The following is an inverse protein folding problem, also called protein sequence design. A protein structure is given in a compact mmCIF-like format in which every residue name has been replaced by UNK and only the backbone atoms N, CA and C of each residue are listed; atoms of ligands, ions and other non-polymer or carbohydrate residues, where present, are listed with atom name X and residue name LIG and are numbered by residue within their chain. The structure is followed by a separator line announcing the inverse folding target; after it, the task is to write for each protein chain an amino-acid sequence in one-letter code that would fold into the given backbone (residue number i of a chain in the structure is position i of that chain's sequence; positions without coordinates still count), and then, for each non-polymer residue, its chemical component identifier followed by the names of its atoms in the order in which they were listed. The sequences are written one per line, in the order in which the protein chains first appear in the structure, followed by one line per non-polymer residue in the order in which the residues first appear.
data_IF_718637644972
#
_entry.id   IF_718637644972
#
_cell.length_a   1.000
_cell.length_b   1.000
_cell.length_c   1.000
_cell.angle_alpha   90.00
_cell.angle_beta   90.00
_cell.angle_gamma   90.00
#
_symmetry.space_group_name_H-M   'P 1'
#
loop_
_entity.id
_entity.type
_entity.pdbx_description
1 polymer ?
#
# COMPACT_ATOMS: atom_id res chain seq x y z
N UNK A 1 12.97 20.99 17.46
CA UNK A 1 11.89 20.10 16.69
C UNK A 1 12.42 19.36 18.08
N UNK A 2 11.41 19.47 19.28
CA UNK A 2 11.93 18.49 20.31
C UNK A 2 10.65 17.47 19.66
N UNK A 3 11.46 16.34 20.55
CA UNK A 3 10.58 14.89 20.00
C UNK A 3 9.53 14.72 21.22
N UNK A 4 9.53 15.25 22.56
CA UNK A 4 8.96 14.98 23.57
C UNK A 4 7.62 15.19 23.74
N UNK A 5 7.38 16.68 22.99
CA UNK A 5 5.99 17.50 23.20
C UNK A 5 5.00 17.74 21.84
N UNK A 6 5.24 16.63 20.93
CA UNK A 6 4.46 16.34 19.54
C UNK A 6 3.76 15.39 19.63
N UNK A 7 2.58 14.95 19.76
CA UNK A 7 2.04 13.74 19.99
C UNK A 7 1.95 12.96 17.84
N UNK A 8 2.39 14.01 17.29
CA UNK A 8 2.39 13.18 15.72
C UNK A 8 3.65 14.08 14.97
N UNK A 9 4.76 14.47 15.35
CA UNK A 9 5.85 14.81 14.43
C UNK A 9 6.15 13.53 13.50
N UNK A 10 6.10 14.01 12.55
CA UNK A 10 6.84 12.90 11.37
C UNK A 10 5.84 11.97 11.26
N UNK A 11 4.36 12.09 11.69
CA UNK A 11 3.35 11.12 11.31
C UNK A 11 2.18 12.00 10.90
N UNK A 12 1.83 13.35 10.45
CA UNK A 12 0.68 13.91 10.33
C UNK A 12 0.05 13.86 9.57
N UNK A 13 -0.06 13.00 8.53
CA UNK A 13 -1.02 12.61 7.28
C UNK A 13 -1.68 11.60 8.31
N UNK A 14 -0.94 10.42 9.04
CA UNK A 14 -1.60 9.48 10.20
C UNK A 14 -2.84 10.13 10.88
N UNK A 15 -2.01 11.18 11.65
CA UNK A 15 -3.23 11.79 12.63
C UNK A 15 -4.33 12.82 11.69
N UNK A 16 -3.99 13.46 10.59
CA UNK A 16 -5.56 14.41 9.41
C UNK A 16 -5.79 13.00 8.95
N UNK A 17 -5.64 11.44 9.06
CA UNK A 17 -6.05 10.74 8.56
C UNK A 17 -7.24 9.99 9.83
N UNK A 18 -6.75 9.54 10.72
CA UNK A 18 -7.20 9.37 12.07
C UNK A 18 -7.53 9.74 13.45
N UNK A 19 -6.60 10.76 13.34
CA UNK A 19 -6.82 11.60 14.82
C UNK A 19 -6.78 11.13 15.85
N UNK A 20 -6.03 9.60 15.79
CA UNK A 20 -5.44 9.00 17.27
C UNK A 20 -4.09 9.69 17.84
N UNK A 21 -3.40 8.51 18.67
CA UNK A 21 -2.10 8.80 19.28
C UNK A 21 -1.55 8.11 18.16
N UNK A 22 0.05 8.77 17.61
CA UNK A 22 0.41 7.58 16.67
C UNK A 22 0.26 5.71 16.44
N UNK A 23 0.69 5.34 17.45
CA UNK A 23 0.86 4.02 17.69
C UNK A 23 -0.93 3.46 17.03
N UNK A 24 -2.00 4.64 17.51
CA UNK A 24 -3.51 3.91 17.29
C UNK A 24 -3.26 4.22 15.53
N UNK A 25 -2.92 5.59 15.23
CA UNK A 25 -3.26 5.79 13.33
C UNK A 25 -2.29 4.70 13.00
N UNK A 26 -1.18 4.47 12.79
CA UNK A 26 -0.63 3.37 12.70
C UNK A 26 -0.58 1.88 12.46
N UNK A 27 -1.31 1.85 13.82
CA UNK A 27 -2.26 0.72 13.81
C UNK A 27 -3.27 0.45 13.06
N UNK A 28 -4.34 1.86 12.76
CA UNK A 28 -5.57 1.33 11.96
C UNK A 28 -4.58 1.67 10.30
N UNK A 29 -3.66 2.52 10.10
CA UNK A 29 -3.25 2.36 8.96
C UNK A 29 -2.96 0.76 8.34
N UNK A 30 -2.24 -0.01 9.18
CA UNK A 30 -1.64 -1.09 9.15
C UNK A 30 -3.28 -1.64 9.27
N UNK A 31 -3.83 -1.96 9.67
CA UNK A 31 -5.52 -3.00 9.08
C UNK A 31 -5.96 -2.74 8.01
N UNK A 32 -5.84 -1.00 7.87
CA UNK A 32 -6.70 -0.54 6.81
C UNK A 32 -5.57 -1.04 5.12
N UNK A 33 -4.43 -1.10 4.98
CA UNK A 33 -3.51 -1.43 4.56
C UNK A 33 -3.67 -2.70 3.97
N UNK A 34 -3.39 -3.77 5.29
CA UNK A 34 -3.98 -5.08 5.23
C UNK A 34 -5.80 -5.37 4.31
N UNK A 35 -6.41 -5.11 4.75
CA UNK A 35 -7.83 -5.04 4.31
C UNK A 35 -7.91 -4.76 2.54
N UNK A 36 -7.13 -3.57 1.92
CA UNK A 36 -7.36 -3.31 0.67
C UNK A 36 -6.36 -4.50 0.03
N UNK A 37 -5.20 -4.80 0.58
CA UNK A 37 -4.47 -5.65 0.09
C UNK A 37 -5.18 -7.09 -0.17
N UNK A 38 -5.83 -7.64 0.95
CA UNK A 38 -6.57 -8.70 1.30
C UNK A 38 -7.59 -8.68 -0.08
N UNK A 39 -8.53 -7.24 -0.47
CA UNK A 39 -9.21 -7.59 -1.20
C UNK A 39 -8.61 -7.16 -2.94
N UNK A 40 -7.41 -6.60 -3.38
CA UNK A 40 -6.87 -6.27 -4.61
C UNK A 40 -6.50 -8.20 -4.65
N UNK A 41 -6.05 -8.97 -3.74
CA UNK A 41 -5.21 -10.22 -4.31
C UNK A 41 -6.26 -11.84 -3.89
N UNK A 42 -7.27 -11.26 -3.84
CA UNK A 42 -8.84 -12.15 -3.52
C UNK A 42 -8.73 -12.84 -4.97
N UNK A 43 -8.69 -12.21 -5.99
CA UNK A 43 -9.29 -12.68 -7.19
C UNK A 43 -8.37 -12.83 -7.96
N UNK A 44 -7.05 -12.57 -8.40
CA UNK A 44 -5.72 -13.37 -8.79
C UNK A 44 -5.14 -14.70 -7.97
N UNK A 45 -5.88 -14.56 -6.92
CA UNK A 45 -5.19 -16.04 -5.94
C UNK A 45 -6.85 -17.13 -6.25
N UNK A 46 -7.56 -16.57 -6.29
CA UNK A 46 -8.97 -17.26 -6.83
C UNK A 46 -8.54 -17.47 -8.36
N UNK A 47 -8.22 -17.18 -8.73
CA UNK A 47 -8.01 -16.96 -10.30
C UNK A 47 -6.98 -18.60 -10.52
N UNK A 48 -6.07 -18.60 -10.00
CA UNK A 48 -4.70 -19.40 -9.52
C UNK A 48 -5.07 -20.96 -9.33
N UNK A 49 -5.92 -20.61 -7.97
CA UNK A 49 -5.68 -21.93 -7.05
C UNK A 49 -6.95 -22.60 -7.26
N UNK A 50 -7.88 -21.71 -7.98
CA UNK A 50 -9.62 -22.57 -7.66
C UNK A 50 -9.57 -23.80 -8.54
N UNK A 51 -9.22 -23.71 -9.98
CA UNK A 51 -8.97 -24.60 -10.45
C UNK A 51 -8.02 -25.86 -10.71
N UNK A 52 -7.11 -25.59 -9.93
CA UNK A 52 -6.02 -26.29 -9.48
C UNK A 52 -6.41 -28.07 -9.17
N UNK A 53 -5.51 -28.91 -10.08
CA UNK A 53 -5.92 -30.26 -9.86
C UNK A 53 -4.86 -30.95 -8.55
N UNK A 54 -4.15 -30.49 -8.11
CA UNK A 54 -3.50 -31.01 -6.98
C UNK A 54 -4.34 -30.09 -5.75
N UNK A 55 -4.88 -29.36 -5.85
CA UNK A 55 -5.48 -28.45 -4.52
C UNK A 55 -6.85 -29.53 -4.90
N UNK A 56 -7.33 -29.94 -5.66
CA UNK A 56 -8.41 -31.11 -5.67
C UNK A 56 -8.20 -31.94 -4.59
N UNK A 57 -7.23 -32.90 -4.94
CA UNK A 57 -6.53 -34.05 -4.90
C UNK A 57 -6.53 -33.77 -2.94
N UNK A 58 -6.06 -32.53 -2.62
CA UNK A 58 -5.76 -32.52 -0.80
C UNK A 58 -7.11 -32.47 -0.69
N UNK A 59 -8.14 -31.39 -1.47
CA UNK A 59 -9.06 -30.93 -0.96
C UNK A 59 -10.08 -32.01 -0.59
N UNK A 60 -10.46 -33.04 -1.37
CA UNK A 60 -11.06 -34.83 -1.16
C UNK A 60 -10.64 -35.43 -0.32
N UNK A 61 -8.66 -35.71 0.02
CA UNK A 61 -8.30 -36.17 1.20
C UNK A 61 -8.54 -35.82 2.15
N UNK A 62 -8.61 -34.71 2.37
CA UNK A 62 -9.04 -34.01 3.81
C UNK A 62 -10.79 -34.02 4.24
N UNK A 63 -11.34 -33.74 2.93
CA UNK A 63 -12.83 -33.77 3.20
C UNK A 63 -13.05 -35.25 3.51
N UNK A 64 -11.93 -36.47 3.33
CA UNK A 64 -12.26 -37.98 3.39
C UNK A 64 -12.20 -37.93 4.73
N UNK A 65 -10.61 -37.79 4.98
CA UNK A 65 -10.51 -37.70 6.72
C UNK A 65 -11.17 -37.07 7.78
N UNK A 66 -12.04 -36.24 7.25
CA UNK A 66 -13.37 -35.52 8.13
C UNK A 66 -14.77 -36.15 7.94
N UNK A 67 -14.21 -37.47 7.25
CA UNK A 67 -15.56 -37.96 7.16
C UNK A 67 -16.58 -37.26 5.96
N UNK A 68 -16.62 -36.00 5.92
CA UNK A 68 -17.41 -34.96 5.07
C UNK A 68 -18.35 -34.27 5.84
N UNK A 69 -17.75 -33.97 6.88
CA UNK A 69 -18.00 -33.51 7.73
C UNK A 69 -18.00 -31.82 7.31
N UNK A 70 -16.46 -31.88 6.55
CA UNK A 70 -15.71 -30.47 5.72
C UNK A 70 -16.08 -30.90 4.74
N UNK A 71 -16.20 -30.25 3.89
CA UNK A 71 -16.58 -30.63 2.40
C UNK A 71 -15.47 -30.38 1.38
N UNK A 72 -15.32 -30.83 0.21
CA UNK A 72 -13.92 -30.39 -0.51
C UNK A 72 -14.05 -29.23 -0.95
N UNK A 73 -15.23 -27.89 -1.44
CA UNK A 73 -15.40 -26.90 -1.77
C UNK A 73 -14.74 -25.87 -0.56
N UNK A 74 -15.48 -26.12 0.41
CA UNK A 74 -15.16 -25.47 1.88
C UNK A 74 -13.62 -25.73 2.05
N UNK A 75 -13.16 -26.83 2.19
CA UNK A 75 -11.51 -27.28 2.41
C UNK A 75 -11.01 -26.17 1.59
N UNK A 76 -11.28 -26.23 -0.20
CA UNK A 76 -10.38 -25.14 -1.24
C UNK A 76 -10.43 -23.86 -0.68
N UNK A 77 -11.60 -23.37 -0.44
CA UNK A 77 -12.20 -21.78 -0.02
C UNK A 77 -10.96 -21.44 1.29
N UNK A 78 -11.06 -22.24 2.55
CA UNK A 78 -10.03 -22.11 3.41
C UNK A 78 -8.75 -21.92 3.07
N UNK A 79 -8.33 -22.91 2.09
CA UNK A 79 -6.72 -22.68 1.88
C UNK A 79 -6.79 -21.46 0.78
N UNK A 80 -7.56 -21.75 0.01
CA UNK A 80 -7.38 -20.08 -0.58
C UNK A 80 -6.92 -18.72 0.20
N UNK A 81 -8.05 -19.06 1.04
CA UNK A 81 -8.10 -17.54 2.12
C UNK A 81 -7.05 -17.32 2.40
N UNK A 82 -6.57 -18.46 3.47
CA UNK A 82 -5.35 -18.75 4.17
C UNK A 82 -3.78 -18.01 3.37
N UNK A 83 -3.74 -18.54 1.83
CA UNK A 83 -2.93 -17.60 0.99
C UNK A 83 -2.90 -16.71 0.97
N UNK A 84 -4.18 -16.03 0.37
CA UNK A 84 -4.45 -14.11 0.08
C UNK A 84 -4.24 -14.00 1.88
N UNK A 85 -4.41 -14.36 2.94
CA UNK A 85 -4.25 -13.29 3.81
C UNK A 85 -2.60 -13.76 4.27
N UNK A 86 -1.83 -14.79 3.82
CA UNK A 86 -0.75 -14.87 3.70
C UNK A 86 0.47 -13.97 2.73
N UNK A 87 -0.56 -13.69 1.30
CA UNK A 87 -0.06 -12.54 0.67
C UNK A 87 0.17 -11.26 1.00
N UNK A 88 -1.19 -11.11 1.61
CA UNK A 88 -1.48 -9.40 2.10
C UNK A 88 -0.69 -8.83 2.88
N UNK A 89 -0.14 -10.06 4.12
CA UNK A 89 0.07 -9.42 4.97
C UNK A 89 2.02 -9.66 4.43
N UNK A 90 2.52 -10.13 3.69
CA UNK A 90 3.96 -9.65 2.60
C UNK A 90 3.60 -8.62 2.43
N UNK A 91 2.74 -8.20 1.39
CA UNK A 91 2.60 -7.28 0.82
C UNK A 91 2.46 -5.76 1.46
N UNK A 92 1.63 -5.69 2.75
CA UNK A 92 2.13 -4.87 4.07
C UNK A 92 3.33 -4.44 4.35
N UNK A 93 3.94 -5.43 4.80
CA UNK A 93 5.77 -5.44 5.28
C UNK A 93 6.20 -4.70 3.85
N UNK A 94 6.21 -5.13 2.57
CA UNK A 94 6.77 -4.17 1.83
C UNK A 94 6.46 -3.06 1.49
N UNK A 95 5.33 -2.94 1.89
CA UNK A 95 4.75 -1.27 1.86
C UNK A 95 5.02 -0.42 2.75
N UNK A 96 5.31 -0.76 3.94
CA UNK A 96 5.82 -0.04 5.43
C UNK A 96 7.25 -0.01 5.03
N UNK A 97 7.90 -0.82 4.49
CA UNK A 97 9.55 -0.73 3.91
C UNK A 97 10.07 0.38 3.08
N UNK A 98 8.63 0.70 2.50
CA UNK A 98 8.69 1.90 1.43
C UNK A 98 8.71 1.62 0.08
N UNK A 99 8.53 -0.02 -0.03
CA UNK A 99 8.29 -0.96 -1.52
C UNK A 99 7.43 -0.59 -2.38
N UNK A 100 7.36 -0.10 -3.75
CA UNK A 100 6.25 -0.43 -4.10
C UNK A 100 5.55 -1.85 -4.33
N UNK A 101 4.44 -2.41 -4.48
CA UNK A 101 3.67 -3.62 -4.69
C UNK A 101 2.77 -3.32 -5.29
N UNK A 102 2.76 -4.07 -6.56
CA UNK A 102 1.47 -4.11 -7.91
C UNK A 102 0.06 -3.94 -6.94
N UNK A 103 -0.70 -3.03 -8.07
CA UNK A 103 -2.08 -2.68 -8.04
C UNK A 103 -2.68 -3.90 -7.91
N UNK A 104 -2.42 -4.69 -9.11
CA UNK A 104 -2.84 -5.77 -9.38
C UNK A 104 -1.90 -7.09 -10.31
N UNK A 105 -2.25 -8.48 -9.26
CA UNK A 105 -1.14 -9.33 -10.02
C UNK A 105 -1.80 -10.34 -10.87
N UNK A 106 -1.05 -10.25 -12.03
CA UNK A 106 -1.98 -10.75 -13.39
C UNK A 106 -1.71 -12.16 -13.48
N UNK A 107 -0.47 -12.70 -13.23
CA UNK A 107 -0.13 -14.10 -13.04
C UNK A 107 0.76 -14.48 -12.52
N UNK A 108 0.59 -15.65 -11.34
CA UNK A 108 1.76 -16.58 -10.42
C UNK A 108 3.05 -16.19 -10.82
N UNK A 109 3.43 -15.81 -12.02
CA UNK A 109 4.83 -16.05 -12.15
C UNK A 109 5.32 -14.47 -11.63
N UNK A 110 4.55 -14.04 -11.77
CA UNK A 110 5.02 -12.11 -11.72
C UNK A 110 5.20 -11.17 -10.59
N UNK A 111 4.22 -12.02 -9.41
CA UNK A 111 4.15 -10.61 -8.60
C UNK A 111 3.51 -11.58 -7.11
N UNK A 112 3.52 -12.61 -6.84
CA UNK A 112 2.90 -12.98 -5.79
C UNK A 112 4.40 -13.73 -5.15
N UNK A 113 4.52 -13.14 -3.93
CA UNK A 113 5.25 -13.71 -2.80
C UNK A 113 5.17 -15.00 -2.05
N UNK A 114 3.83 -15.40 -1.88
CA UNK A 114 3.78 -16.71 -1.02
C UNK A 114 2.61 -17.63 -2.29
N UNK A 115 3.97 -18.48 -2.84
CA UNK A 115 3.33 -19.89 -3.20
C UNK A 115 2.94 -21.23 -2.50
N UNK A 116 2.18 -22.12 -2.76
CA UNK A 116 1.94 -23.31 -2.54
C UNK A 116 2.69 -24.10 -2.89
N UNK A 117 3.25 -24.79 -2.63
CA UNK A 117 3.60 -26.46 -3.18
C UNK A 117 2.75 -27.43 -3.26
N UNK A 118 2.69 -27.76 -4.01
CA UNK A 118 1.11 -28.78 -4.04
C UNK A 118 1.68 -29.94 -4.40
N UNK A 119 2.93 -30.24 -4.70
CA UNK A 119 3.32 -31.59 -5.81
C UNK A 119 3.45 -32.49 -4.48
N UNK A 120 3.56 -32.21 -3.01
CA UNK A 120 3.93 -33.06 -2.01
C UNK A 120 2.19 -33.11 -0.95
N UNK A 121 1.54 -33.72 -1.94
CA UNK A 121 -0.21 -33.58 -1.56
C UNK A 121 -0.06 -34.89 0.21
N UNK A 122 0.58 -35.38 0.23
CA UNK A 122 0.63 -36.24 1.47
C UNK A 122 1.58 -36.07 2.68
N UNK A 123 2.07 -34.65 2.77
CA UNK A 123 2.24 -33.95 3.92
C UNK A 123 1.52 -32.63 4.24
N UNK A 124 0.64 -32.35 3.33
CA UNK A 124 -0.85 -31.67 3.21
C UNK A 124 -1.98 -32.83 4.27
N UNK A 125 -1.85 -34.03 3.55
CA UNK A 125 -2.91 -34.97 4.96
C UNK A 125 -2.51 -35.09 5.93
N UNK A 126 -0.63 -35.07 5.95
CA UNK A 126 -0.16 -35.65 7.53
C UNK A 126 -0.43 -34.70 8.44
N UNK A 127 0.14 -33.30 7.97
CA UNK A 127 -0.37 -31.94 8.44
C UNK A 127 -1.51 -31.58 9.49
N UNK A 128 -2.80 -32.36 8.43
CA UNK A 128 -3.91 -32.12 9.40
C UNK A 128 -4.18 -33.16 9.89
N UNK A 129 -4.08 -34.31 9.86
CA UNK A 129 -4.16 -35.43 10.62
C UNK A 129 -3.39 -35.49 12.32
N UNK A 130 -2.18 -34.93 11.82
CA UNK A 130 -1.02 -34.82 13.26
C UNK A 130 -1.78 -33.06 13.54
N UNK A 131 -2.40 -32.39 13.29
CA UNK A 131 -2.59 -31.34 14.01
C UNK A 131 -1.27 -30.70 14.20
N UNK A 132 -0.05 -30.56 12.86
CA UNK A 132 1.08 -30.63 13.65
C UNK A 132 1.33 -29.20 12.34
N UNK A 133 2.23 -28.37 12.82
CA UNK A 133 2.60 -26.82 12.23
C UNK A 133 3.70 -26.78 11.45
N UNK A 134 4.41 -27.58 11.95
CA UNK A 134 5.85 -28.00 11.39
C UNK A 134 6.34 -28.08 9.74
N UNK A 135 4.72 -28.83 9.36
CA UNK A 135 5.05 -28.75 7.88
C UNK A 135 4.94 -27.42 7.35
N UNK A 136 4.42 -26.33 7.59
CA UNK A 136 3.89 -25.02 7.34
C UNK A 136 5.09 -24.30 5.97
N UNK A 137 6.42 -24.78 6.16
CA UNK A 137 7.63 -23.99 5.57
C UNK A 137 7.53 -25.15 4.71
N UNK A 138 7.45 -26.38 4.50
CA UNK A 138 7.16 -27.52 3.38
C UNK A 138 6.12 -27.52 2.27
N UNK A 139 4.94 -26.54 2.88
CA UNK A 139 3.48 -26.46 2.04
C UNK A 139 3.65 -24.83 1.23
N UNK A 140 4.07 -24.22 1.67
CA UNK A 140 4.34 -22.34 1.73
C UNK A 140 5.54 -22.22 1.43
N UNK A 141 5.62 -21.59 0.40
CA UNK A 141 7.04 -21.26 -0.44
C UNK A 141 6.74 -19.87 0.03
N UNK A 142 7.41 -18.76 0.93
CA UNK A 142 8.02 -17.40 0.25
C UNK A 142 9.27 -17.30 -0.28
N UNK A 143 9.08 -16.42 -1.36
CA UNK A 143 10.25 -16.42 -2.46
C UNK A 143 9.85 -14.67 -3.15
N UNK A 144 10.70 -13.71 -3.15
CA UNK A 144 10.80 -12.67 -4.03
C UNK A 144 10.47 -13.48 -5.57
N UNK A 145 9.30 -12.86 -6.46
CA UNK A 145 9.61 -13.21 -7.27
C UNK A 145 10.48 -12.26 -8.00
N UNK A 146 10.81 -12.05 -9.45
CA UNK A 146 11.68 -11.55 -10.77
C UNK A 146 10.85 -10.51 -10.62
N UNK A 147 10.82 -8.80 -10.01
CA UNK A 147 10.26 -7.72 -10.51
C UNK A 147 10.02 -7.60 -11.76
N UNK A 148 8.66 -8.02 -12.35
CA UNK A 148 8.80 -7.41 -14.01
C UNK A 148 7.84 -6.58 -13.24
N UNK A 149 8.24 -5.43 -14.51
CA UNK A 149 7.42 -4.07 -14.23
C UNK A 149 6.17 -4.36 -14.51
N UNK A 150 5.76 -4.06 -13.44
CA UNK A 150 3.96 -3.61 -13.15
C UNK A 150 3.23 -2.79 -14.05
N UNK A 151 2.50 -3.03 -14.52
CA UNK A 151 1.75 -2.15 -15.65
C UNK A 151 1.30 -0.54 -14.69
N UNK A 152 1.00 -1.15 -13.37
CA UNK A 152 1.01 -0.17 -12.09
C UNK A 152 1.11 -0.75 -10.73
N UNK A 153 2.00 0.23 -10.13
CA UNK A 153 2.04 -0.43 -8.55
C UNK A 153 2.13 0.78 -8.09
N UNK A 154 1.12 0.71 -6.94
CA UNK A 154 1.29 1.54 -6.18
C UNK A 154 2.42 1.76 -4.78
N UNK A 155 2.91 2.49 -4.24
CA UNK A 155 3.73 2.34 -2.70
C UNK A 155 2.63 2.88 -1.87
N UNK A 156 3.11 2.82 -0.72
CA UNK A 156 2.55 3.48 0.81
C UNK A 156 2.06 5.04 0.54
N UNK A 157 2.46 6.14 -0.01
CA UNK A 157 2.22 7.29 -0.49
C UNK A 157 0.70 7.37 -1.28
N UNK A 158 0.42 6.49 -1.77
CA UNK A 158 -0.42 6.30 -3.21
C UNK A 158 -1.80 5.83 -2.61
N UNK A 159 -1.56 4.96 -0.95
CA UNK A 159 -2.50 4.62 -0.35
C UNK A 159 -2.58 5.54 0.42
N UNK A 160 -1.79 5.83 1.19
CA UNK A 160 -2.38 7.13 1.90
C UNK A 160 -2.99 8.25 1.56
N UNK A 161 -2.65 8.41 0.42
CA UNK A 161 -3.09 9.84 -0.87
C UNK A 161 -4.64 9.19 -1.13
N UNK A 162 -4.85 7.75 -1.46
CA UNK A 162 -6.39 7.28 -1.60
C UNK A 162 -7.03 7.46 -0.35
N UNK A 163 -6.57 7.18 0.92
CA UNK A 163 -7.63 6.95 1.85
C UNK A 163 -7.88 8.77 2.57
N UNK A 164 -6.88 9.34 2.13
CA UNK A 164 -6.73 10.89 2.40
C UNK A 164 -8.20 11.14 1.80
N UNK A 165 -7.96 10.64 0.08
CA UNK A 165 -9.35 11.53 -0.61
C UNK A 165 -10.45 10.72 -0.61
N UNK A 166 -10.96 9.60 0.01
CA UNK A 166 -11.75 8.87 0.75
C UNK A 166 -12.38 10.15 1.91
N UNK A 167 -11.51 10.02 2.77
CA UNK A 167 -12.14 10.65 3.90
C UNK A 167 -12.46 12.23 3.62
N UNK A 168 -11.62 12.78 2.88
CA UNK A 168 -12.04 14.08 2.22
C UNK A 168 -13.45 14.09 2.07
N UNK A 169 -13.91 12.89 1.05
CA UNK A 169 -15.50 12.60 0.18
C UNK A 169 -16.15 12.74 1.26
N UNK A 170 -15.87 11.69 2.31
CA UNK A 170 -16.77 11.16 3.60
C UNK A 170 -17.23 11.76 5.02
N UNK A 171 -15.95 12.78 5.20
CA UNK A 171 -15.83 13.34 6.54
C UNK A 171 -14.83 14.26 6.16
N UNK A 172 -15.23 15.30 5.09
CA UNK A 172 -14.34 16.43 5.43
C UNK A 172 -14.10 17.04 6.55
N UNK A 173 -14.74 17.91 7.07
CA UNK A 173 -14.85 18.38 8.49
C UNK A 173 -14.17 18.09 9.21
N UNK A 174 -13.66 16.60 9.79
CA UNK A 174 -12.80 16.13 10.18
C UNK A 174 -11.35 16.01 10.00
N UNK A 175 -11.13 16.19 8.74
CA UNK A 175 -10.24 16.12 7.92
C UNK A 175 -9.66 17.64 8.37
N UNK A 176 -10.17 18.58 8.19
CA UNK A 176 -9.84 20.40 8.12
C UNK A 176 -9.66 20.34 9.46
N UNK A 177 -10.01 19.61 10.66
CA UNK A 177 -10.12 20.07 12.24
C UNK A 177 -8.92 19.38 12.44
N UNK A 178 -8.69 18.53 12.21
CA UNK A 178 -7.29 17.92 12.41
C UNK A 178 -5.88 18.56 11.52
N UNK A 179 -6.30 19.16 10.43
CA UNK A 179 -5.12 19.63 9.35
C UNK A 179 -4.97 21.05 10.25
N UNK A 180 -6.14 21.99 10.70
CA UNK A 180 -6.04 22.69 11.34
C UNK A 180 -5.23 22.72 12.58
N UNK A 181 -5.46 21.55 13.43
CA UNK A 181 -4.98 21.32 14.35
C UNK A 181 -2.61 20.68 14.36
N UNK A 182 -3.06 20.14 12.90
CA UNK A 182 -1.26 20.06 13.18
C UNK A 182 -0.95 21.47 12.83
N UNK A 183 -0.87 22.69 12.01
CA UNK A 183 -0.91 23.87 11.88
C UNK A 183 -0.57 24.91 12.86
N UNK A 184 -1.81 24.48 13.90
CA UNK A 184 -1.69 25.17 15.31
C UNK A 184 -0.56 24.47 15.67
N UNK A 185 -0.21 23.71 16.18
CA UNK A 185 0.64 22.85 16.82
C UNK A 185 1.88 22.93 15.86
N UNK A 186 1.93 23.48 14.58
CA UNK A 186 3.40 23.71 14.07
C UNK A 186 3.92 25.14 14.27
N UNK A 187 2.83 26.23 13.98
CA UNK A 187 3.37 27.53 14.67
C UNK A 187 3.26 27.88 16.20
N UNK A 188 2.52 27.15 17.05
CA UNK A 188 3.00 27.14 17.96
C UNK A 188 4.03 26.87 18.87
N UNK A 189 4.44 26.14 18.55
CA UNK A 189 6.61 26.01 18.11
C UNK A 189 7.19 27.54 18.53
N UNK A 190 7.19 28.20 17.47
CA UNK A 190 7.43 29.74 17.48
C UNK A 190 6.65 30.75 18.27
N UNK A 191 5.51 30.94 18.27
CA UNK A 191 4.96 31.34 19.10
C UNK A 191 3.57 30.88 20.06
N UNK A 192 4.01 30.27 21.21
CA UNK A 192 2.95 29.30 22.11
C UNK A 192 1.88 30.19 22.80
N UNK A 193 1.70 31.64 22.09
CA UNK A 193 0.08 31.77 21.97
C UNK A 193 -0.61 31.54 21.08
N UNK A 194 -0.17 31.39 20.02
CA UNK A 194 -0.72 31.09 18.90
C UNK A 194 -1.62 30.31 19.05
N UNK A 195 -3.22 30.87 18.33
CA UNK A 195 -4.31 30.10 18.21
C UNK A 195 -5.11 30.63 16.83
N UNK A 196 -5.42 29.58 16.48
CA UNK A 196 -5.71 29.80 15.01
C UNK A 196 -7.07 30.21 14.80
N UNK A 197 -7.69 30.04 15.73
CA UNK A 197 -9.27 30.83 15.93
C UNK A 197 -8.83 32.08 15.69
N UNK A 198 -7.84 32.87 16.28
CA UNK A 198 -7.79 34.20 16.68
C UNK A 198 -6.71 34.94 15.55
N UNK A 199 -6.12 34.09 14.80
CA UNK A 199 -6.05 34.38 13.64
C UNK A 199 -5.83 34.65 12.11
N UNK A 200 -5.87 35.37 11.71
CA UNK A 200 -6.19 35.61 10.15
C UNK A 200 -5.42 34.76 9.42
N UNK A 201 -6.09 33.48 8.53
CA UNK A 201 -5.17 32.56 7.93
C UNK A 201 -5.11 33.41 6.30
N UNK A 202 -4.05 33.33 5.70
CA UNK A 202 -4.15 33.20 4.39
C UNK A 202 -3.08 32.18 4.36
N UNK A 203 -3.40 31.75 2.89
CA UNK A 203 -2.36 30.40 2.15
C UNK A 203 -2.18 31.20 1.26
N UNK A 204 -0.82 30.68 1.06
CA UNK A 204 0.21 31.08 -0.37
C UNK A 204 0.31 29.29 -0.84
N UNK A 205 0.27 29.29 -2.17
CA UNK A 205 0.09 27.95 -2.97
C UNK A 205 1.35 28.54 -3.89
N UNK A 206 2.49 28.09 -3.73
CA UNK A 206 3.77 28.40 -4.45
C UNK A 206 4.13 26.96 -5.49
N UNK A 207 3.80 26.61 -6.74
CA UNK A 207 3.93 25.95 -7.37
C UNK A 207 5.10 25.95 -8.48
N UNK A 208 6.16 25.15 -8.58
CA UNK A 208 7.09 24.94 -9.86
C UNK A 208 7.07 23.76 -10.84
N UNK A 209 6.04 24.39 -11.53
CA UNK A 209 5.61 23.47 -12.78
C UNK A 209 6.30 23.27 -13.86
N UNK A 210 7.48 21.97 -14.41
CA UNK A 210 8.26 22.09 -15.14
C UNK A 210 7.69 21.67 -16.61
N UNK A 211 7.45 21.83 -17.59
CA UNK A 211 7.20 21.03 -18.99
C UNK A 211 8.04 20.34 -19.64
N UNK A 212 8.16 19.24 -19.73
CA UNK A 212 9.41 18.16 -20.73
C UNK A 212 8.69 19.04 -22.07
N UNK A 213 10.13 19.74 -22.89
CA UNK A 213 9.67 19.73 -24.25
C UNK A 213 9.83 18.89 -25.42
N UNK A 214 8.99 19.01 -25.69
CA UNK A 214 8.81 17.29 -26.46
C UNK A 214 9.45 17.96 -28.14
N UNK A 215 9.46 18.54 -28.88
CA UNK A 215 10.11 19.20 -30.16
C UNK A 215 11.63 19.67 -29.96
N UNK A 216 12.19 20.10 -28.64
CA UNK A 216 13.89 20.71 -28.98
C UNK A 216 14.60 19.57 -28.69
N UNK A 217 14.18 18.32 -28.19
CA UNK A 217 14.94 16.86 -27.78
C UNK A 217 15.53 16.64 -29.71
N UNK A 218 15.33 17.13 -30.65
CA UNK A 218 15.36 16.97 -31.80
C UNK A 218 17.09 16.92 -32.10
N UNK A 219 17.91 15.79 -32.40
CA UNK A 219 19.28 15.63 -32.41
C UNK A 219 20.04 16.53 -33.50
N UNK A 220 19.37 17.15 -34.30
CA UNK A 220 20.16 18.06 -35.24
C UNK A 220 20.72 19.74 -34.39
N UNK A 221 19.72 19.33 -33.76
CA UNK A 221 20.74 20.83 -32.32
C UNK A 221 22.09 20.63 -31.66
N UNK A 222 22.11 19.07 -31.37
CA UNK A 222 23.30 18.78 -30.86
C UNK A 222 24.67 18.43 -31.91
N UNK A 223 24.11 18.20 -33.27
CA UNK A 223 24.89 18.26 -34.39
C UNK A 223 26.31 19.35 -34.57
N UNK A 224 25.68 20.34 -33.96
CA UNK A 224 26.48 21.75 -34.49
C UNK A 224 27.13 22.30 -33.37
N UNK A 225 27.44 21.28 -32.40
CA UNK A 225 28.46 20.84 -30.82
C UNK A 225 28.65 22.18 -30.01
N UNK A 226 26.59 22.58 -29.83
CA UNK A 226 26.25 23.91 -28.84
C UNK A 226 25.97 23.02 -27.86
N UNK A 227 26.46 23.04 -26.86
CA UNK A 227 25.73 22.44 -25.76
C UNK A 227 24.41 23.20 -25.37
N UNK A 228 23.36 23.11 -25.51
CA UNK A 228 22.35 23.77 -25.00
C UNK A 228 22.16 24.02 -23.53
N UNK A 229 23.08 24.95 -22.75
CA UNK A 229 23.33 24.51 -21.73
C UNK A 229 22.45 25.57 -20.44
N UNK A 230 21.28 25.81 -20.73
CA UNK A 230 20.00 26.40 -20.48
C UNK A 230 18.98 25.75 -20.66
N UNK A 231 18.47 24.77 -20.29
CA UNK A 231 17.36 24.02 -20.05
C UNK A 231 16.50 24.39 -19.14
N UNK A 232 16.57 24.67 -18.09
CA UNK A 232 15.86 24.58 -16.79
C UNK A 232 15.34 25.98 -16.38
N UNK A 233 15.73 26.93 -17.60
CA UNK A 233 14.51 28.51 -16.65
C UNK A 233 13.57 28.71 -17.77
N UNK A 234 13.54 28.66 -18.96
CA UNK A 234 12.20 28.51 -20.09
C UNK A 234 11.24 27.52 -20.30
N UNK A 235 11.35 26.23 -19.53
CA UNK A 235 10.09 25.10 -19.30
C UNK A 235 9.80 25.44 -17.79
N UNK A 236 10.34 25.92 -16.62
CA UNK A 236 10.16 25.84 -15.28
C UNK A 236 8.82 27.03 -14.84
N UNK A 237 7.64 27.08 -14.86
CA UNK A 237 7.02 28.18 -14.19
C UNK A 237 6.43 27.63 -13.21
N UNK A 238 6.71 28.95 -12.35
CA UNK A 238 6.52 29.49 -10.94
C UNK A 238 5.00 30.05 -11.12
N UNK A 239 4.01 29.08 -10.47
CA UNK A 239 2.74 29.75 -9.80
C UNK A 239 2.45 29.95 -8.35
N UNK A 240 2.05 31.40 -8.11
CA UNK A 240 1.84 32.17 -7.06
C UNK A 240 0.62 32.56 -6.47
N UNK A 241 -0.17 32.05 -6.21
CA UNK A 241 -1.35 32.64 -5.83
C UNK A 241 -1.43 32.17 -4.25
N UNK A 242 -2.05 33.20 -3.67
CA UNK A 242 -2.44 34.33 -1.93
C UNK A 242 -3.78 33.86 -1.81
N UNK A 243 -4.62 33.60 -0.81
CA UNK A 243 -6.38 33.62 -0.68
C UNK A 243 -5.86 33.28 0.75
N UNK A 244 -6.55 34.65 1.59
CA UNK A 244 -6.78 34.46 2.74
C UNK A 244 -8.51 34.59 3.17
N UNK A 245 -9.23 34.22 3.86
CA UNK A 245 -10.20 34.31 4.95
C UNK A 245 -9.95 35.05 6.66
#
# INVERSE_FOLDING_TARGET
MDKDNNISYGNEVEYILYGGTNDKNHSKIDTSLFFIRYALNLGPILQLYWNDEDLKVIANGISAVTQGIITAPLVKLIIVLGVNAAESAVDRNYLLAGLPVAFYKEDSGHQLFVQLNLDDTDSFKDAVKNKNTDYASSIMNVSQPAIKDSLVSFAYSDYISVFLFIELCTSSDNVYKRTADVIQTTMAQNDSEFVLSKSLTYYTIETKVRVKPMMMTLPYAQQSGVTVTDTDTWNTFEYKTSKGY
#
